data_IF_656829035483
#
_entry.id   IF_656829035483
#
_cell.length_a   1.000
_cell.length_b   1.000
_cell.length_c   1.000
_cell.angle_alpha   90.00
_cell.angle_beta   90.00
_cell.angle_gamma   90.00
#
_symmetry.space_group_name_H-M   'P 1'
#
loop_
_entity.id
_entity.type
_entity.pdbx_description
1 polymer ?
2 water ?
#
# COMPACT_ATOMS: atom_id res chain seq x y z
N UNK A 5 -3.55 14.08 -1.71
CA UNK A 5 -2.39 14.43 -0.88
C UNK A 5 -2.39 13.77 0.51
N UNK A 6 -1.61 12.70 0.66
CA UNK A 6 -1.67 11.88 1.86
C UNK A 6 -0.36 11.15 2.05
N UNK A 7 -0.07 10.82 3.30
CA UNK A 7 1.08 9.98 3.62
C UNK A 7 0.66 8.64 4.21
N UNK A 8 1.01 7.56 3.53
CA UNK A 8 0.76 6.23 4.03
C UNK A 8 2.02 5.59 4.56
N UNK A 9 1.93 5.09 5.77
CA UNK A 9 3.02 4.34 6.32
C UNK A 9 2.53 2.88 6.39
N UNK A 10 3.06 2.06 5.51
CA UNK A 10 2.60 0.69 5.31
C UNK A 10 3.55 -0.34 5.95
N UNK A 11 3.09 -0.99 7.00
CA UNK A 11 3.90 -2.00 7.66
C UNK A 11 3.98 -3.30 6.87
N UNK A 12 5.16 -3.92 6.85
CA UNK A 12 5.40 -5.16 6.11
C UNK A 12 4.43 -6.27 6.52
N UNK A 13 4.02 -6.27 7.78
CA UNK A 13 3.15 -7.34 8.27
C UNK A 13 1.86 -7.38 7.45
N UNK A 14 1.40 -6.21 7.04
CA UNK A 14 0.20 -6.10 6.25
C UNK A 14 0.40 -6.69 4.87
N UNK A 15 1.53 -6.36 4.26
CA UNK A 15 1.83 -6.89 2.94
C UNK A 15 1.88 -8.41 3.02
N UNK A 17 0.40 -10.44 5.29
CA UNK A 17 -0.96 -10.93 5.49
C UNK A 17 -1.71 -11.01 4.19
N UNK A 18 -1.69 -9.92 3.45
CA UNK A 18 -2.44 -9.89 2.19
C UNK A 18 -1.92 -10.94 1.20
N UNK A 19 -0.60 -10.98 1.07
CA UNK A 19 0.03 -11.93 0.20
C UNK A 19 -0.27 -13.39 0.57
N UNK A 20 -0.23 -13.68 1.86
CA UNK A 20 -0.53 -15.04 2.31
C UNK A 20 -2.00 -15.39 2.11
N UNK A 21 -2.88 -14.42 2.34
CA UNK A 21 -4.31 -14.60 2.12
C UNK A 21 -4.54 -15.01 0.67
N UNK A 22 -3.90 -14.28 -0.24
CA UNK A 22 -4.02 -14.58 -1.67
C UNK A 22 -3.45 -15.95 -2.05
N UNK A 23 -2.26 -16.28 -1.53
CA UNK A 23 -1.60 -17.57 -1.71
C UNK A 23 -2.45 -18.75 -1.24
N UNK A 24 -2.98 -18.67 -0.02
CA UNK A 24 -3.91 -19.69 0.46
C UNK A 24 -5.31 -19.41 -0.09
N UNK A 25 -5.51 -19.69 -1.37
CA UNK A 25 -6.81 -19.46 -1.96
C UNK A 25 -6.89 -20.08 -3.35
N UNK A 32 -15.04 -16.73 -8.92
CA UNK A 32 -14.28 -16.17 -7.79
C UNK A 32 -12.77 -16.24 -8.03
N UNK A 33 -12.07 -15.17 -7.70
CA UNK A 33 -10.62 -15.13 -7.87
C UNK A 33 -9.99 -13.88 -7.23
N UNK A 34 -10.78 -13.17 -6.43
CA UNK A 34 -10.32 -12.06 -5.62
C UNK A 34 -10.37 -12.45 -4.14
N UNK A 35 -9.52 -11.83 -3.33
CA UNK A 35 -9.64 -11.88 -1.88
C UNK A 35 -9.87 -10.50 -1.31
N UNK A 36 -10.46 -10.47 -0.12
CA UNK A 36 -10.83 -9.22 0.57
C UNK A 36 -10.44 -9.24 2.05
N UNK A 37 -10.12 -8.07 2.60
CA UNK A 37 -9.88 -8.02 4.01
C UNK A 37 -10.06 -6.63 4.54
N UNK A 38 -9.85 -6.51 5.85
CA UNK A 38 -9.92 -5.24 6.57
C UNK A 38 -8.54 -4.75 6.99
N UNK A 39 -8.32 -3.46 6.83
CA UNK A 39 -7.11 -2.78 7.29
C UNK A 39 -7.31 -2.19 8.68
N UNK A 40 -6.33 -2.36 9.57
CA UNK A 40 -6.39 -1.63 10.82
C UNK A 40 -5.14 -0.77 11.08
N UNK A 41 -5.30 0.34 11.77
CA UNK A 41 -4.16 1.21 12.05
C UNK A 41 -4.55 2.47 12.78
N UNK A 42 -3.82 3.55 12.50
CA UNK A 42 -4.01 4.82 13.20
C UNK A 42 -3.89 5.90 12.18
N UNK A 43 -4.46 7.05 12.45
CA UNK A 43 -4.33 8.15 11.52
C UNK A 43 -4.52 9.49 12.21
N UNK A 44 -3.78 10.48 11.72
CA UNK A 44 -3.84 11.84 12.24
C UNK A 44 -3.62 12.77 11.04
N UNK A 45 -4.64 13.56 10.73
CA UNK A 45 -4.61 14.41 9.56
C UNK A 45 -4.48 13.55 8.32
N UNK A 46 -3.55 13.92 7.44
CA UNK A 46 -3.30 13.14 6.23
C UNK A 46 -2.22 12.08 6.44
N UNK A 47 -1.93 11.74 7.69
CA UNK A 47 -1.01 10.65 7.94
C UNK A 47 -1.75 9.38 8.35
N UNK A 48 -1.57 8.35 7.54
CA UNK A 48 -2.23 7.08 7.82
C UNK A 48 -1.20 5.98 8.02
N UNK A 49 -1.25 5.34 9.18
CA UNK A 49 -0.47 4.15 9.49
C UNK A 49 -1.30 2.88 9.37
N UNK A 50 -0.93 2.04 8.42
CA UNK A 50 -1.60 0.77 8.26
C UNK A 50 -0.74 -0.30 8.94
N UNK A 52 -1.93 -3.45 10.61
CA UNK A 52 -2.43 -4.80 10.64
C UNK A 52 -3.66 -4.95 9.76
N UNK A 53 -4.19 -6.18 9.70
CA UNK A 53 -5.24 -6.50 8.78
C UNK A 53 -5.78 -7.86 9.13
N UNK A 54 -7.03 -8.12 8.74
CA UNK A 54 -7.55 -9.49 8.85
C UNK A 54 -8.37 -9.87 7.62
N UNK A 55 -8.44 -11.18 7.38
CA UNK A 55 -9.12 -11.74 6.23
C UNK A 55 -10.62 -11.71 6.44
N UNK A 56 -11.34 -11.37 5.39
CA UNK A 56 -12.78 -11.50 5.40
C UNK A 56 -13.15 -12.86 4.81
N UNK A 57 -13.94 -13.63 5.56
CA UNK A 57 -14.55 -14.84 5.00
C UNK A 57 -15.64 -14.47 4.00
N UNK A 58 -15.66 -15.19 2.88
CA UNK A 58 -16.68 -15.00 1.88
C UNK A 58 -17.45 -16.29 1.65
N UNK A 59 -18.61 -16.16 1.03
CA UNK A 59 -19.41 -17.28 0.57
C UNK A 59 -19.75 -16.98 -0.87
N UNK A 60 -19.53 -17.95 -1.75
CA UNK A 60 -19.98 -17.80 -3.11
C UNK A 60 -21.42 -18.30 -3.20
N UNK A 61 -22.32 -17.38 -3.57
CA UNK A 61 -23.68 -17.71 -3.96
C UNK A 61 -23.74 -17.52 -5.48
N UNK A 62 -23.89 -18.65 -6.18
CA UNK A 62 -23.72 -18.81 -7.63
C UNK A 62 -23.24 -17.64 -8.45
N UNK A 63 -21.92 -17.51 -8.63
CA UNK A 63 -21.35 -16.42 -9.43
C UNK A 63 -21.28 -15.08 -8.68
N UNK A 64 -21.73 -15.05 -7.44
CA UNK A 64 -21.62 -13.84 -6.62
C UNK A 64 -20.75 -14.07 -5.37
N UNK A 65 -19.78 -13.19 -5.15
CA UNK A 65 -19.05 -13.24 -3.88
C UNK A 65 -19.72 -12.37 -2.82
N UNK A 66 -20.05 -12.99 -1.69
CA UNK A 66 -20.73 -12.30 -0.60
C UNK A 66 -19.89 -12.35 0.68
N UNK A 67 -19.56 -11.20 1.23
CA UNK A 67 -18.83 -11.14 2.49
C UNK A 67 -19.73 -11.60 3.62
N UNK A 68 -19.19 -12.41 4.51
CA UNK A 68 -19.94 -12.90 5.66
C UNK A 68 -19.99 -11.83 6.74
N UNK A 69 -21.14 -11.18 6.87
CA UNK A 69 -21.33 -10.05 7.76
C UNK A 69 -21.04 -10.37 9.24
N UNK A 70 -21.55 -11.50 9.71
CA UNK A 70 -21.38 -11.89 11.10
C UNK A 70 -19.90 -12.12 11.42
N UNK A 71 -19.23 -12.86 10.56
CA UNK A 71 -17.79 -13.10 10.75
C UNK A 71 -17.02 -11.78 10.79
N UNK A 72 -17.36 -10.85 9.92
CA UNK A 72 -16.71 -9.56 9.91
C UNK A 72 -16.92 -8.82 11.24
N UNK A 73 -18.14 -8.79 11.73
CA UNK A 73 -18.41 -8.09 12.99
C UNK A 73 -17.66 -8.74 14.15
N UNK A 74 -17.66 -10.07 14.17
CA UNK A 74 -16.91 -10.82 15.15
C UNK A 74 -15.42 -10.43 15.15
N UNK A 75 -14.77 -10.61 14.00
CA UNK A 75 -13.33 -10.34 13.91
C UNK A 75 -13.03 -8.90 14.26
N UNK A 76 -13.88 -7.97 13.81
CA UNK A 76 -13.62 -6.58 14.13
C UNK A 76 -13.64 -6.34 15.64
N UNK A 77 -14.65 -6.90 16.31
CA UNK A 77 -14.76 -6.84 17.76
C UNK A 77 -13.47 -7.33 18.41
N UNK A 78 -13.06 -8.54 18.00
CA UNK A 78 -11.84 -9.13 18.54
C UNK A 78 -10.63 -8.22 18.35
N UNK A 79 -10.46 -7.71 17.14
CA UNK A 79 -9.30 -6.90 16.84
C UNK A 79 -9.29 -5.64 17.68
N UNK A 80 -10.49 -5.16 17.99
CA UNK A 80 -10.61 -3.92 18.75
C UNK A 80 -10.26 -4.24 20.21
N UNK A 81 -10.60 -5.44 20.65
CA UNK A 81 -10.31 -5.83 22.02
C UNK A 81 -8.80 -6.03 22.21
N UNK A 82 -8.16 -6.60 21.20
CA UNK A 82 -6.74 -6.89 21.29
C UNK A 82 -5.84 -5.68 20.95
N UNK A 83 -6.10 -5.06 19.81
CA UNK A 83 -5.36 -3.85 19.42
C UNK A 83 -6.20 -2.64 19.72
N UNK A 84 -6.20 -2.20 20.97
CA UNK A 84 -7.18 -1.21 21.43
C UNK A 84 -6.84 0.23 21.03
N UNK A 85 -5.60 0.44 20.60
CA UNK A 85 -5.18 1.78 20.16
C UNK A 85 -5.39 1.98 18.64
N UNK A 86 -5.85 0.92 17.98
CA UNK A 86 -6.02 0.89 16.53
C UNK A 86 -7.49 0.81 16.17
N UNK A 87 -7.81 1.19 14.94
CA UNK A 87 -9.18 1.08 14.45
C UNK A 87 -9.21 0.53 13.04
N UNK A 88 -10.41 0.19 12.59
CA UNK A 88 -10.69 -0.06 11.19
C UNK A 88 -10.38 1.21 10.40
N UNK A 89 -9.59 1.09 9.32
CA UNK A 89 -9.31 2.24 8.48
C UNK A 89 -9.55 1.96 6.99
N UNK A 90 -10.00 0.75 6.66
CA UNK A 90 -10.43 0.47 5.30
C UNK A 90 -10.35 -0.98 4.89
N UNK A 91 -10.18 -1.20 3.59
CA UNK A 91 -10.29 -2.54 3.00
C UNK A 91 -9.10 -2.81 2.12
N UNK A 92 -8.75 -4.07 1.97
CA UNK A 92 -7.85 -4.45 0.89
C UNK A 92 -8.51 -5.50 0.01
N UNK A 93 -8.04 -5.57 -1.22
CA UNK A 93 -8.40 -6.70 -2.07
C UNK A 93 -7.28 -6.99 -3.05
N UNK A 94 -7.22 -8.23 -3.49
CA UNK A 94 -6.21 -8.57 -4.49
C UNK A 94 -6.54 -9.87 -5.22
N UNK A 95 -5.91 -10.11 -6.36
CA UNK A 95 -6.12 -11.35 -7.11
C UNK A 95 -6.22 -11.18 -8.62
N UNK A 96 -6.46 -12.30 -9.32
CA UNK A 96 -6.49 -12.35 -10.79
C UNK A 96 -7.61 -11.52 -11.40
N UNK A 104 -2.74 -12.33 -22.00
CA UNK A 104 -1.36 -12.64 -22.33
C UNK A 104 -0.42 -12.18 -21.21
N UNK A 105 -0.33 -10.86 -21.03
CA UNK A 105 0.51 -10.30 -19.98
C UNK A 105 -0.12 -10.50 -18.61
N UNK A 106 -1.42 -10.23 -18.51
CA UNK A 106 -2.16 -10.42 -17.27
C UNK A 106 -2.07 -11.88 -16.80
N UNK A 107 -2.24 -12.81 -17.74
CA UNK A 107 -2.06 -14.23 -17.46
C UNK A 107 -0.75 -14.48 -16.72
N UNK A 108 0.35 -13.95 -17.25
CA UNK A 108 1.69 -14.19 -16.70
C UNK A 108 1.94 -13.52 -15.35
N UNK A 109 1.57 -12.25 -15.22
CA UNK A 109 1.75 -11.55 -13.94
C UNK A 109 0.92 -12.23 -12.85
N UNK A 110 -0.31 -12.59 -13.20
CA UNK A 110 -1.25 -13.18 -12.26
C UNK A 110 -0.89 -14.63 -11.90
N UNK A 111 -0.26 -15.34 -12.83
CA UNK A 111 0.13 -16.75 -12.62
C UNK A 111 1.34 -16.85 -11.70
N UNK A 112 2.15 -15.80 -11.69
CA UNK A 112 3.26 -15.71 -10.76
C UNK A 112 2.84 -14.97 -9.51
N UNK A 113 1.56 -14.59 -9.47
CA UNK A 113 0.94 -13.90 -8.33
C UNK A 113 1.54 -12.52 -8.00
N UNK A 114 1.56 -11.62 -8.99
CA UNK A 114 2.08 -10.26 -8.80
C UNK A 114 1.11 -9.14 -9.22
N UNK A 115 -0.18 -9.46 -9.19
CA UNK A 115 -1.34 -8.57 -9.15
C UNK A 115 -1.24 -7.45 -8.09
N UNK A 116 -1.78 -6.27 -8.42
CA UNK A 116 -1.77 -5.11 -7.53
C UNK A 116 -2.54 -5.40 -6.23
N UNK A 117 -2.06 -4.82 -5.16
CA UNK A 117 -2.79 -4.84 -3.92
C UNK A 117 -3.60 -3.56 -3.88
N UNK A 119 -5.77 -0.95 -1.80
CA UNK A 119 -6.02 -0.42 -0.45
C UNK A 119 -7.01 0.75 -0.48
N UNK A 120 -8.21 0.53 0.04
CA UNK A 120 -9.22 1.59 0.11
C UNK A 120 -9.30 2.12 1.52
N UNK A 121 -8.89 3.38 1.69
CA UNK A 121 -8.75 3.97 3.01
C UNK A 121 -9.87 4.92 3.34
N UNK A 122 -10.43 4.79 4.53
CA UNK A 122 -11.51 5.68 4.99
C UNK A 122 -12.64 5.73 3.99
N UNK A 123 -13.19 4.54 3.63
CA UNK A 123 -14.38 4.47 2.77
C UNK A 123 -15.56 5.16 3.46
N UNK A 124 -16.56 5.55 2.69
CA UNK A 124 -17.68 6.33 3.23
C UNK A 124 -18.69 5.50 4.04
N UNK A 125 -18.91 4.25 3.65
CA UNK A 125 -19.56 3.29 4.55
C UNK A 125 -18.61 2.18 5.03
N UNK A 126 -18.75 1.80 6.30
CA UNK A 126 -18.03 0.66 6.85
C UNK A 126 -18.76 -0.63 6.51
N UNK A 127 -19.77 -0.50 5.67
CA UNK A 127 -20.60 -1.61 5.26
C UNK A 127 -19.88 -2.59 4.31
N UNK A 128 -20.11 -3.87 4.56
CA UNK A 128 -19.46 -4.96 3.85
C UNK A 128 -20.44 -5.55 2.79
N UNK A 129 -21.66 -5.06 2.81
CA UNK A 129 -22.66 -5.47 1.84
C UNK A 129 -22.27 -5.01 0.43
N UNK A 130 -22.36 -5.91 -0.54
CA UNK A 130 -21.87 -5.69 -1.90
C UNK A 130 -20.51 -5.00 -1.94
N UNK A 131 -19.65 -5.35 -1.00
CA UNK A 131 -18.32 -4.77 -0.96
C UNK A 131 -17.59 -4.88 -2.29
N UNK A 132 -17.60 -6.08 -2.92
CA UNK A 132 -16.86 -6.16 -4.19
C UNK A 132 -17.30 -5.07 -5.18
N UNK A 133 -18.61 -4.89 -5.33
CA UNK A 133 -19.10 -3.89 -6.27
C UNK A 133 -18.77 -2.50 -5.75
N UNK A 134 -18.77 -2.30 -4.44
CA UNK A 134 -18.34 -1.00 -3.90
C UNK A 134 -16.90 -0.69 -4.32
N UNK A 135 -16.01 -1.65 -4.09
CA UNK A 135 -14.59 -1.45 -4.41
C UNK A 135 -14.41 -1.19 -5.90
N UNK A 136 -14.80 -2.16 -6.72
CA UNK A 136 -14.52 -2.11 -8.14
C UNK A 136 -15.16 -0.92 -8.89
N UNK A 137 -16.06 -0.20 -8.23
CA UNK A 137 -16.56 1.06 -8.78
C UNK A 137 -15.48 2.13 -8.61
N UNK A 138 -14.28 1.83 -9.10
CA UNK A 138 -13.13 2.75 -9.04
C UNK A 138 -11.81 2.06 -9.45
N UNK B 5 -9.58 9.88 2.82
CA UNK B 5 -10.40 9.00 1.98
C UNK B 5 -9.87 8.82 0.56
N UNK B 6 -9.27 7.66 0.30
CA UNK B 6 -8.51 7.49 -0.92
C UNK B 6 -8.28 6.02 -1.20
N UNK B 7 -8.17 5.67 -2.47
CA UNK B 7 -7.91 4.30 -2.87
C UNK B 7 -6.55 4.17 -3.55
N UNK B 8 -5.67 3.38 -2.96
CA UNK B 8 -4.37 3.12 -3.55
C UNK B 8 -4.31 1.75 -4.12
N UNK B 9 -3.89 1.67 -5.36
CA UNK B 9 -3.64 0.40 -6.00
C UNK B 9 -2.12 0.25 -6.17
N UNK B 10 -1.54 -0.63 -5.37
CA UNK B 10 -0.09 -0.73 -5.22
C UNK B 10 0.46 -1.94 -5.96
N UNK B 11 1.20 -1.69 -7.03
CA UNK B 11 1.82 -2.81 -7.77
C UNK B 11 3.03 -3.41 -7.04
N UNK B 12 3.09 -4.75 -7.03
CA UNK B 12 4.16 -5.49 -6.33
C UNK B 12 5.54 -5.04 -6.79
N UNK B 13 5.67 -4.63 -8.05
CA UNK B 13 6.96 -4.25 -8.58
C UNK B 13 7.51 -3.10 -7.74
N UNK B 14 6.63 -2.25 -7.24
CA UNK B 14 7.05 -1.10 -6.46
C UNK B 14 7.58 -1.54 -5.11
N UNK B 15 6.86 -2.45 -4.48
CA UNK B 15 7.30 -2.98 -3.20
C UNK B 15 8.68 -3.64 -3.40
N UNK B 17 11.01 -3.02 -5.79
CA UNK B 17 11.99 -1.96 -6.01
C UNK B 17 12.44 -1.32 -4.69
N UNK B 18 11.46 -0.94 -3.86
CA UNK B 18 11.79 -0.28 -2.62
C UNK B 18 12.61 -1.22 -1.72
N UNK B 19 12.12 -2.44 -1.60
CA UNK B 19 12.84 -3.45 -0.85
C UNK B 19 14.30 -3.66 -1.31
N UNK B 20 14.49 -3.78 -2.64
CA UNK B 20 15.79 -3.96 -3.28
C UNK B 20 16.70 -2.79 -2.94
N UNK B 21 16.12 -1.60 -3.06
CA UNK B 21 16.83 -0.37 -2.80
C UNK B 21 17.39 -0.38 -1.38
N UNK B 22 16.52 -0.73 -0.44
CA UNK B 22 16.92 -0.79 0.96
C UNK B 22 17.99 -1.88 1.22
N UNK B 23 17.79 -3.08 0.65
CA UNK B 23 18.72 -4.22 0.77
C UNK B 23 20.10 -3.86 0.24
N UNK B 24 20.16 -3.29 -0.96
CA UNK B 24 21.43 -2.81 -1.49
C UNK B 24 21.72 -1.45 -0.92
N UNK B 25 22.11 -1.41 0.34
CA UNK B 25 22.44 -0.14 0.96
C UNK B 25 23.20 -0.29 2.26
N UNK B 26 24.34 0.40 2.28
CA UNK B 26 25.29 0.44 3.39
C UNK B 26 26.18 1.66 3.22
N UNK B 33 20.86 6.14 7.09
CA UNK B 33 20.27 4.81 7.24
C UNK B 33 18.84 4.75 6.68
N UNK B 34 18.46 5.80 5.95
CA UNK B 34 17.23 5.84 5.17
C UNK B 34 17.53 5.81 3.67
N UNK B 35 16.52 5.41 2.91
CA UNK B 35 16.59 5.35 1.46
C UNK B 35 15.37 6.11 0.92
N UNK B 36 15.53 6.75 -0.24
CA UNK B 36 14.50 7.60 -0.82
C UNK B 36 14.29 7.31 -2.29
N UNK B 37 13.07 7.51 -2.76
CA UNK B 37 12.83 7.31 -4.17
C UNK B 37 11.58 8.01 -4.64
N UNK B 38 11.36 7.94 -5.95
CA UNK B 38 10.20 8.53 -6.58
C UNK B 38 9.18 7.46 -7.00
N UNK B 39 7.91 7.75 -6.77
CA UNK B 39 6.80 6.92 -7.20
C UNK B 39 6.29 7.41 -8.56
N UNK B 40 5.97 6.49 -9.46
CA UNK B 40 5.26 6.90 -10.68
C UNK B 40 3.99 6.09 -10.90
N UNK B 41 2.97 6.70 -11.49
CA UNK B 41 1.74 6.01 -11.75
C UNK B 41 0.68 6.87 -12.39
N UNK B 42 -0.59 6.57 -12.11
CA UNK B 42 -1.71 7.30 -12.69
C UNK B 42 -2.68 7.62 -11.58
N UNK B 43 -3.50 8.63 -11.76
CA UNK B 43 -4.54 8.88 -10.78
C UNK B 43 -5.74 9.61 -11.36
N UNK B 44 -6.91 9.26 -10.85
CA UNK B 44 -8.15 9.87 -11.27
C UNK B 44 -9.01 9.99 -10.02
N UNK B 45 -9.31 11.23 -9.64
CA UNK B 45 -10.07 11.48 -8.43
C UNK B 45 -9.29 10.98 -7.24
N UNK B 46 -9.94 10.22 -6.35
CA UNK B 46 -9.26 9.65 -5.19
C UNK B 46 -8.69 8.26 -5.49
N UNK B 47 -8.57 7.90 -6.77
CA UNK B 47 -7.96 6.63 -7.12
C UNK B 47 -6.52 6.82 -7.60
N UNK B 48 -5.58 6.23 -6.86
CA UNK B 48 -4.19 6.36 -7.21
C UNK B 48 -3.58 4.99 -7.50
N UNK B 49 -3.05 4.83 -8.71
CA UNK B 49 -2.28 3.65 -9.10
C UNK B 49 -0.79 3.93 -9.04
N UNK B 50 -0.09 3.19 -8.18
CA UNK B 50 1.35 3.28 -8.05
C UNK B 50 1.97 2.11 -8.78
N UNK B 52 5.20 2.06 -10.67
CA UNK B 52 6.65 1.98 -10.75
C UNK B 52 7.32 3.01 -9.86
N UNK B 53 8.65 2.96 -9.83
CA UNK B 53 9.40 3.83 -8.95
C UNK B 53 10.88 3.84 -9.38
N UNK B 54 11.61 4.86 -8.98
CA UNK B 54 13.05 4.82 -9.15
C UNK B 54 13.78 5.35 -7.94
N UNK B 55 15.02 4.91 -7.77
CA UNK B 55 15.86 5.29 -6.65
C UNK B 55 16.41 6.68 -6.85
N UNK B 56 16.44 7.45 -5.76
CA UNK B 56 17.13 8.72 -5.75
C UNK B 56 18.55 8.52 -5.23
N UNK B 57 19.52 9.00 -6.00
CA UNK B 57 20.91 9.03 -5.52
C UNK B 57 21.02 10.14 -4.48
N UNK B 58 21.77 9.85 -3.42
CA UNK B 58 22.05 10.83 -2.39
C UNK B 58 23.56 11.04 -2.23
N UNK B 59 23.90 12.15 -1.60
CA UNK B 59 25.27 12.43 -1.18
C UNK B 59 25.25 12.81 0.29
N UNK B 66 21.62 14.58 1.42
CA UNK B 66 21.25 15.49 0.34
C UNK B 66 20.93 14.76 -0.96
N UNK B 67 19.71 14.92 -1.45
CA UNK B 67 19.31 14.33 -2.74
C UNK B 67 20.05 15.03 -3.86
N UNK B 68 20.57 14.25 -4.80
CA UNK B 68 21.22 14.78 -5.99
C UNK B 68 20.19 15.28 -7.00
N UNK B 69 20.06 16.60 -7.08
CA UNK B 69 19.02 17.24 -7.88
C UNK B 69 19.11 16.92 -9.38
N UNK B 70 20.34 16.96 -9.90
CA UNK B 70 20.57 16.72 -11.33
C UNK B 70 20.19 15.29 -11.70
N UNK B 71 20.66 14.32 -10.90
CA UNK B 71 20.29 12.91 -11.11
C UNK B 71 18.77 12.72 -11.08
N UNK B 72 18.11 13.36 -10.13
CA UNK B 72 16.66 13.28 -10.07
C UNK B 72 15.99 13.78 -11.35
N UNK B 73 16.40 14.96 -11.81
CA UNK B 73 15.79 15.51 -13.02
C UNK B 73 16.03 14.60 -14.22
N UNK B 74 17.26 14.10 -14.33
CA UNK B 74 17.63 13.16 -15.37
C UNK B 74 16.70 11.94 -15.38
N UNK B 75 16.63 11.25 -14.24
CA UNK B 75 15.84 10.02 -14.16
C UNK B 75 14.38 10.30 -14.43
N UNK B 76 13.87 11.41 -13.93
CA UNK B 76 12.46 11.73 -14.17
C UNK B 76 12.19 11.91 -15.66
N UNK B 77 13.08 12.67 -16.32
CA UNK B 77 13.00 12.84 -17.77
C UNK B 77 12.93 11.49 -18.46
N UNK B 78 13.91 10.64 -18.17
CA UNK B 78 13.93 9.30 -18.76
C UNK B 78 12.62 8.56 -18.54
N UNK B 79 12.15 8.51 -17.30
CA UNK B 79 10.93 7.75 -16.98
C UNK B 79 9.73 8.31 -17.71
N UNK B 80 9.74 9.61 -17.95
CA UNK B 80 8.62 10.22 -18.64
C UNK B 80 8.68 9.84 -20.11
N UNK B 81 9.90 9.73 -20.64
CA UNK B 81 10.09 9.35 -22.04
C UNK B 81 9.66 7.91 -22.26
N UNK B 82 10.00 7.04 -21.32
CA UNK B 82 9.70 5.61 -21.45
C UNK B 82 8.26 5.26 -21.08
N UNK B 83 7.83 5.68 -19.88
CA UNK B 83 6.47 5.45 -19.42
C UNK B 83 5.68 6.73 -19.61
N UNK B 84 5.18 6.95 -20.82
CA UNK B 84 4.66 8.26 -21.19
C UNK B 84 3.21 8.47 -20.74
N UNK B 85 2.55 7.39 -20.34
CA UNK B 85 1.20 7.49 -19.80
C UNK B 85 1.18 7.73 -18.27
N UNK B 86 2.37 7.70 -17.67
CA UNK B 86 2.53 7.78 -16.21
C UNK B 86 3.17 9.09 -15.82
N UNK B 87 3.01 9.45 -14.55
CA UNK B 87 3.64 10.66 -14.04
C UNK B 87 4.23 10.44 -12.68
N UNK B 88 5.02 11.42 -12.22
CA UNK B 88 5.44 11.49 -10.85
C UNK B 88 4.21 11.66 -9.97
N UNK B 89 4.10 10.87 -8.92
CA UNK B 89 2.97 11.00 -8.03
C UNK B 89 3.38 11.06 -6.57
N UNK B 90 4.68 10.96 -6.30
CA UNK B 90 5.15 11.16 -4.95
C UNK B 90 6.48 10.53 -4.62
N UNK B 91 6.72 10.30 -3.32
CA UNK B 91 8.00 9.84 -2.83
C UNK B 91 7.83 8.61 -1.97
N UNK B 92 8.86 7.77 -1.93
CA UNK B 92 8.91 6.74 -0.89
C UNK B 92 10.18 6.91 -0.08
N UNK B 93 10.13 6.44 1.15
CA UNK B 93 11.33 6.27 1.92
C UNK B 93 11.24 5.05 2.85
N UNK B 94 12.39 4.51 3.24
CA UNK B 94 12.37 3.40 4.19
C UNK B 94 13.73 3.18 4.84
N UNK B 95 13.77 2.39 5.93
CA UNK B 95 15.01 2.09 6.61
C UNK B 95 14.96 2.20 8.13
N UNK B 96 16.11 1.99 8.78
CA UNK B 96 16.24 1.94 10.26
C UNK B 96 15.96 3.25 10.99
N UNK B 97 16.90 4.18 10.92
CA UNK B 97 16.76 5.47 11.61
C UNK B 97 16.09 5.38 12.99
N UNK B 102 11.49 7.25 18.81
CA UNK B 102 10.91 7.79 20.04
C UNK B 102 11.13 6.84 21.22
N UNK B 103 10.58 5.63 21.12
CA UNK B 103 10.77 4.59 22.15
C UNK B 103 12.22 4.15 22.10
N UNK B 104 12.89 4.19 23.25
CA UNK B 104 14.32 3.87 23.35
C UNK B 104 14.66 2.51 22.73
N UNK B 105 13.89 1.51 23.12
CA UNK B 105 14.12 0.14 22.68
C UNK B 105 13.88 0.02 21.17
N UNK B 106 12.92 0.75 20.64
CA UNK B 106 12.71 0.80 19.20
C UNK B 106 13.99 1.27 18.50
N UNK B 107 14.79 2.05 19.21
CA UNK B 107 16.07 2.54 18.68
C UNK B 107 17.15 1.49 18.82
N UNK B 108 17.22 0.86 19.99
CA UNK B 108 18.30 -0.08 20.25
C UNK B 108 18.28 -1.30 19.34
N UNK B 109 17.09 -1.82 19.03
CA UNK B 109 16.94 -3.01 18.20
C UNK B 109 16.28 -2.69 16.86
N UNK B 110 16.51 -1.47 16.37
CA UNK B 110 15.86 -1.00 15.15
C UNK B 110 16.25 -1.88 13.98
N UNK B 111 17.52 -2.28 13.96
CA UNK B 111 18.07 -3.04 12.84
C UNK B 111 17.48 -4.44 12.67
N UNK B 112 16.83 -4.97 13.71
CA UNK B 112 16.17 -6.27 13.58
C UNK B 112 14.66 -6.17 13.64
N UNK B 113 14.15 -4.97 13.86
CA UNK B 113 12.72 -4.70 13.82
C UNK B 113 12.24 -4.42 12.37
N UNK B 114 10.94 -4.52 12.12
CA UNK B 114 10.40 -4.31 10.77
C UNK B 114 10.48 -2.86 10.39
N UNK B 115 10.80 -2.54 9.14
CA UNK B 115 10.66 -1.14 8.77
C UNK B 115 9.52 -0.85 7.78
N UNK B 116 8.65 0.07 8.17
CA UNK B 116 7.53 0.55 7.35
C UNK B 116 8.04 1.18 6.06
N UNK B 117 7.25 1.04 5.01
CA UNK B 117 7.52 1.75 3.78
C UNK B 117 6.68 3.00 3.81
N UNK B 119 5.02 6.11 2.02
CA UNK B 119 4.58 6.58 0.70
C UNK B 119 3.90 7.94 0.83
N UNK B 120 4.54 8.99 0.32
CA UNK B 120 3.96 10.34 0.31
C UNK B 120 3.41 10.70 -1.07
N UNK B 121 2.09 10.80 -1.17
CA UNK B 121 1.44 10.92 -2.46
C UNK B 121 0.99 12.35 -2.70
N UNK B 122 1.25 12.85 -3.91
CA UNK B 122 0.85 14.19 -4.27
C UNK B 122 1.29 15.22 -3.25
N UNK B 123 2.61 15.28 -2.99
CA UNK B 123 3.20 16.31 -2.11
C UNK B 123 2.97 17.68 -2.73
N UNK B 124 3.07 18.74 -1.93
CA UNK B 124 2.75 20.08 -2.41
C UNK B 124 3.86 20.69 -3.28
N UNK B 125 5.11 20.36 -2.99
CA UNK B 125 6.21 20.65 -3.91
C UNK B 125 6.83 19.36 -4.45
N UNK B 126 7.17 19.39 -5.74
CA UNK B 126 7.93 18.30 -6.35
C UNK B 126 9.41 18.50 -6.06
N UNK B 127 9.70 19.42 -5.14
CA UNK B 127 11.09 19.78 -4.84
C UNK B 127 11.77 18.71 -4.00
N UNK B 128 13.04 18.49 -4.30
CA UNK B 128 13.76 17.37 -3.73
C UNK B 128 14.50 17.66 -2.41
N UNK B 129 13.71 18.02 -1.40
CA UNK B 129 14.15 17.89 -0.01
C UNK B 129 13.41 16.70 0.65
N UNK B 130 12.63 16.97 1.70
CA UNK B 130 11.83 15.93 2.36
C UNK B 130 10.44 16.42 2.74
#
# INVERSE_FOLDING_TARGET
GSHXSVTISLHPLVIXNISEHWTRFRAQHGEPRQVYGALIGKQKGRNIEIXNSFELKTDVIGDETVINKDYYNKKEQQYKQVFSDLDFIGWYTTGDNPTADDIKIQRQIAAINECPIXLQLNPLSRSVDHLPLKLFESLID
GSHXSVTISLHPLVIXNISEHWTRFRAQHGEPRQVYGALIGKQKGRNIEIXNSFELKTDVIGDETVINKDYYNKKEQQYKQVFSDLDFIGWYTTGDNPTADDIKIQRQIAAINECPIXLQLNPLSRSVDHLPLKLFESLID
#
